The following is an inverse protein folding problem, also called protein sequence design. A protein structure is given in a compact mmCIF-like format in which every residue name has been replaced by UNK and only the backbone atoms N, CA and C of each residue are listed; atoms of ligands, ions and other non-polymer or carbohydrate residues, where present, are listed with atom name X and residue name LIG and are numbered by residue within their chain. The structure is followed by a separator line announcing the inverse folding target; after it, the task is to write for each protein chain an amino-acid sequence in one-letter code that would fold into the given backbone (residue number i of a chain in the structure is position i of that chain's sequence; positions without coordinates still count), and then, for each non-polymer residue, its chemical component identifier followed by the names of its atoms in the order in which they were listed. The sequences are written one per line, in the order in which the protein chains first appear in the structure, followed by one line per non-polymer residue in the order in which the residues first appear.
data_IF_881425552676
#
_entry.id   IF_881425552676
#
_cell.length_a   1.000
_cell.length_b   1.000
_cell.length_c   1.000
_cell.angle_alpha   90.00
_cell.angle_beta   90.00
_cell.angle_gamma   90.00
#
_symmetry.space_group_name_H-M   'P 1'
#
loop_
_entity.id
_entity.type
_entity.pdbx_description
1 polymer ?
#
# COMPACT_ATOMS: atom_id res chain seq x y z
N UNK A 1 18.27 14.63 -28.01
CA UNK A 1 16.64 14.15 -27.57
C UNK A 1 16.42 14.98 -26.26
N UNK A 2 15.62 15.44 -26.56
CA UNK A 2 15.04 15.67 -24.85
C UNK A 2 13.37 15.48 -24.92
N UNK A 3 13.04 14.65 -24.34
CA UNK A 3 11.80 14.37 -23.77
C UNK A 3 11.21 14.97 -22.63
N UNK A 4 10.47 16.57 -23.43
CA UNK A 4 9.73 17.27 -21.99
C UNK A 4 7.92 16.70 -21.95
N UNK A 5 7.44 16.06 -21.36
CA UNK A 5 6.05 16.41 -21.08
C UNK A 5 5.23 17.79 -21.24
N UNK A 6 4.88 17.81 -22.21
CA UNK A 6 3.87 18.83 -22.37
C UNK A 6 2.48 18.71 -21.73
N UNK A 7 2.32 19.47 -20.38
CA UNK A 7 1.13 19.42 -19.71
C UNK A 7 0.10 19.96 -20.87
N UNK A 8 -1.22 19.50 -21.35
CA UNK A 8 -1.99 20.11 -21.74
C UNK A 8 -2.93 21.40 -21.02
N UNK A 9 -3.04 22.44 -21.75
CA UNK A 9 -3.41 23.53 -21.18
C UNK A 9 -5.25 23.49 -21.15
N UNK A 10 -5.55 23.52 -20.35
CA UNK A 10 -7.19 23.57 -19.97
C UNK A 10 -7.89 24.14 -20.22
N UNK A 11 -8.66 24.14 -21.58
CA UNK A 11 -9.31 25.05 -22.22
C UNK A 11 -9.01 24.38 -23.71
N UNK A 12 -10.20 23.48 -24.02
CA UNK A 12 -10.99 23.07 -25.15
C UNK A 12 -12.19 22.23 -24.78
N UNK A 13 -13.03 22.34 -24.68
CA UNK A 13 -14.13 21.40 -24.15
C UNK A 13 -15.45 21.83 -24.23
N UNK A 14 -15.96 21.86 -25.15
CA UNK A 14 -17.27 22.16 -24.91
C UNK A 14 -18.56 23.28 -24.41
N UNK A 15 -18.61 24.11 -24.86
CA UNK A 15 -19.78 25.18 -24.38
C UNK A 15 -20.89 24.62 -23.27
N UNK A 16 -21.19 24.39 -22.45
CA UNK A 16 -21.80 23.87 -21.28
C UNK A 16 -22.05 25.74 -20.63
N UNK A 17 -23.61 25.44 -20.94
CA UNK A 17 -24.13 26.86 -20.40
C UNK A 17 -23.86 27.23 -18.82
N UNK A 18 -23.03 28.37 -18.31
CA UNK A 18 -22.94 28.29 -16.43
C UNK A 18 -23.92 28.16 -15.68
N UNK A 19 -24.97 28.07 -15.92
CA UNK A 19 -26.18 27.45 -15.11
C UNK A 19 -25.57 26.25 -15.05
N UNK A 20 -24.27 25.61 -14.26
CA UNK A 20 -24.32 24.67 -13.55
C UNK A 20 -25.77 24.18 -12.48
N UNK A 21 -26.00 23.21 -13.04
CA UNK A 21 -27.21 22.47 -12.91
C UNK A 21 -26.81 22.22 -10.65
N UNK A 22 -27.38 23.62 -10.10
CA UNK A 22 -26.60 23.55 -8.78
C UNK A 22 -27.61 22.00 -8.41
N UNK A 23 -26.83 21.18 -7.50
CA UNK A 23 -27.83 19.92 -7.49
C UNK A 23 -28.25 20.03 -6.08
N UNK A 24 -29.84 20.16 -6.25
CA UNK A 24 -30.54 20.83 -5.24
C UNK A 24 -30.68 19.59 -4.39
N UNK A 25 -29.49 19.68 -3.15
CA UNK A 25 -29.61 19.07 -2.23
C UNK A 25 -30.51 19.46 -0.77
N UNK A 26 -31.40 19.82 -1.44
CA UNK A 26 -32.23 20.63 0.05
C UNK A 26 -33.53 19.14 0.42
N UNK A 27 -33.61 18.20 -0.82
CA UNK A 27 -34.38 17.40 -0.28
C UNK A 27 -33.64 15.92 0.62
N UNK A 28 -32.49 16.38 0.73
CA UNK A 28 -31.54 14.82 1.18
C UNK A 28 -32.08 14.95 2.80
N UNK A 29 -31.98 13.82 3.11
CA UNK A 29 -31.98 13.87 4.64
C UNK A 29 -30.43 13.75 5.30
N UNK A 30 -29.80 14.84 6.27
CA UNK A 30 -28.78 14.91 6.76
C UNK A 30 -28.13 13.81 7.67
N UNK A 31 -29.38 13.42 7.79
CA UNK A 31 -29.10 12.27 9.43
C UNK A 31 -28.61 10.57 8.60
N UNK A 32 -27.91 9.79 9.30
CA UNK A 32 -27.85 8.27 8.81
C UNK A 32 -28.64 7.60 8.65
N UNK A 33 -28.69 7.39 7.75
CA UNK A 33 -29.94 6.11 7.62
C UNK A 33 -29.76 5.15 8.53
N UNK A 34 -31.00 4.59 9.07
CA UNK A 34 -31.55 4.08 9.98
C UNK A 34 -31.55 2.83 9.12
N UNK A 35 -30.92 1.45 9.05
CA UNK A 35 -31.00 0.30 8.36
C UNK A 35 -31.79 -0.75 9.45
N UNK A 36 -32.75 -1.66 9.07
CA UNK A 36 -33.28 -1.94 10.26
C UNK A 36 -32.71 -3.85 9.40
N UNK A 37 -32.59 -4.83 10.54
CA UNK A 37 -31.76 -6.38 10.12
C UNK A 37 -31.98 -7.04 9.12
N UNK A 38 -33.23 -6.95 8.96
CA UNK A 38 -33.89 -7.29 7.77
C UNK A 38 -33.34 -6.59 6.28
N UNK A 39 -33.46 -5.44 6.08
CA UNK A 39 -33.05 -4.74 5.08
C UNK A 39 -31.67 -4.74 5.07
N UNK A 40 -30.53 -4.89 5.84
CA UNK A 40 -29.21 -5.43 5.62
C UNK A 40 -29.23 -6.82 5.04
N UNK A 41 -29.73 -8.17 5.35
CA UNK A 41 -30.11 -9.35 5.06
C UNK A 41 -30.22 -9.14 3.95
N UNK A 42 -31.20 -8.26 3.71
CA UNK A 42 -31.88 -7.96 1.72
C UNK A 42 -31.19 -7.93 1.27
N UNK A 43 -30.12 -6.57 1.36
CA UNK A 43 -28.97 -6.04 0.98
C UNK A 43 -28.01 -6.92 0.33
N UNK A 44 -27.50 -7.89 1.07
CA UNK A 44 -26.45 -8.91 1.33
C UNK A 44 -26.50 -9.65 0.17
N UNK A 45 -28.10 -10.39 0.33
CA UNK A 45 -28.84 -11.55 -0.62
C UNK A 45 -28.64 -10.63 -2.31
N UNK A 46 -28.99 -9.34 -2.22
CA UNK A 46 -28.94 -8.91 -3.63
C UNK A 46 -27.34 -8.31 -3.53
N UNK A 47 -26.18 -7.80 -3.10
CA UNK A 47 -25.11 -8.17 -3.49
C UNK A 47 -24.45 -9.78 -4.04
N UNK A 48 -24.94 -10.35 -3.44
CA UNK A 48 -24.27 -11.90 -3.15
C UNK A 48 -24.76 -12.33 -5.23
N UNK A 49 -26.19 -12.20 -5.10
CA UNK A 49 -27.15 -12.17 -6.99
C UNK A 49 -26.22 -11.62 -8.02
N UNK A 50 -25.36 -10.34 -7.83
CA UNK A 50 -24.65 -9.43 -8.61
C UNK A 50 -22.93 -9.87 -8.35
N UNK A 51 -22.85 -10.93 -7.33
CA UNK A 51 -21.28 -11.07 -7.20
C UNK A 51 -20.43 -10.37 -6.98
N UNK A 52 -20.83 -9.73 -5.62
CA UNK A 52 -20.39 -8.92 -4.78
C UNK A 52 -20.03 -9.51 -3.84
N UNK A 53 -18.56 -9.92 -4.03
CA UNK A 53 -17.63 -10.41 -2.58
C UNK A 53 -17.75 -9.25 -1.55
N UNK A 54 -18.25 -9.68 -0.19
CA UNK A 54 -17.76 -9.28 1.02
C UNK A 54 -16.07 -9.39 1.37
N UNK A 55 -14.93 -8.21 1.25
CA UNK A 55 -13.88 -8.27 1.68
C UNK A 55 -13.42 -8.53 3.17
N UNK A 56 -14.50 -8.24 3.98
CA UNK A 56 -14.63 -8.39 5.84
C UNK A 56 -13.87 -9.66 5.86
N UNK A 57 -14.35 -10.98 5.01
CA UNK A 57 -14.65 -12.18 5.73
C UNK A 57 -12.57 -12.48 5.61
N UNK A 58 -12.15 -11.85 5.02
CA UNK A 58 -10.75 -12.41 5.34
C UNK A 58 -9.70 -11.62 6.37
N UNK A 59 -10.32 -11.03 7.53
CA UNK A 59 -9.78 -10.57 8.52
C UNK A 59 -10.45 -11.01 10.09
N UNK A 60 -11.27 -12.49 9.82
CA UNK A 60 -11.38 -12.54 10.75
C UNK A 60 -10.66 -13.69 11.90
N UNK A 61 -9.42 -13.13 12.26
CA UNK A 61 -8.42 -13.14 12.68
C UNK A 61 -7.60 -12.16 13.43
N UNK A 62 -8.02 -11.18 14.17
CA UNK A 62 -7.74 -10.18 15.07
C UNK A 62 -9.12 -9.18 15.26
N UNK A 63 -9.52 -9.15 16.89
CA UNK A 63 -10.36 -8.83 17.47
C UNK A 63 -10.41 -6.93 17.54
N UNK A 64 -11.71 -6.80 17.32
CA UNK A 64 -11.69 -5.36 17.49
C UNK A 64 -11.99 -4.29 16.36
N UNK A 65 -12.85 -4.26 15.79
CA UNK A 65 -13.32 -3.03 14.56
C UNK A 65 -12.94 -2.28 14.96
N UNK A 66 -12.25 -0.97 14.47
CA UNK A 66 -12.28 0.30 14.67
C UNK A 66 -12.82 0.94 12.98
N UNK A 67 -14.30 1.49 13.22
CA UNK A 67 -14.55 2.17 11.93
C UNK A 67 -13.52 3.17 11.11
N UNK A 68 -13.74 2.44 9.68
CA UNK A 68 -13.74 3.68 9.04
C UNK A 68 -12.27 4.24 8.41
N UNK A 69 -12.09 3.94 6.94
CA UNK A 69 -10.46 4.48 6.70
C UNK A 69 -9.86 2.85 5.97
N UNK A 70 -9.49 2.79 5.57
CA UNK A 70 -8.49 1.77 5.23
C UNK A 70 -6.78 2.41 5.54
N UNK A 71 -6.84 2.06 7.01
CA UNK A 71 -5.52 2.51 7.55
C UNK A 71 -4.19 0.98 7.05
N UNK A 72 -3.74 2.01 5.92
CA UNK A 72 -3.07 0.86 5.45
C UNK A 72 -1.81 0.96 6.95
N UNK A 73 -1.51 -0.35 7.72
CA UNK A 73 -1.04 -0.60 8.72
C UNK A 73 0.58 -0.07 8.24
N UNK A 74 1.01 1.22 8.78
CA UNK A 74 2.33 1.85 9.01
C UNK A 74 2.72 0.52 8.94
N UNK A 75 4.32 0.01 8.46
CA UNK A 75 4.75 -0.87 9.29
C UNK A 75 5.52 0.20 10.12
N UNK A 76 5.93 -0.08 11.33
CA UNK A 76 6.86 0.50 12.43
C UNK A 76 8.16 0.67 11.25
N UNK A 77 8.58 1.79 11.32
CA UNK A 77 9.96 1.74 10.63
C UNK A 77 10.76 1.29 11.46
N UNK A 78 11.66 0.39 11.24
CA UNK A 78 12.32 -0.23 11.75
C UNK A 78 13.62 0.66 11.99
N UNK A 79 14.20 1.22 13.28
CA UNK A 79 15.21 1.91 13.42
C UNK A 79 16.63 1.67 12.20
N UNK A 80 17.33 2.78 11.03
CA UNK A 80 17.77 2.45 10.29
C UNK A 80 18.81 3.71 10.31
N UNK A 81 20.27 2.84 9.71
CA UNK A 81 21.48 3.86 9.91
C UNK A 81 21.77 4.02 8.38
N UNK A 82 22.54 4.82 7.67
CA UNK A 82 22.96 4.35 6.52
C UNK A 82 25.09 3.71 7.22
N UNK A 83 25.47 3.09 6.05
CA UNK A 83 26.69 2.70 6.39
C UNK A 83 27.38 2.90 5.42
N UNK A 84 28.47 3.80 5.18
CA UNK A 84 29.40 3.36 3.87
C UNK A 84 30.86 3.15 3.86
N UNK A 85 30.81 2.07 3.16
CA UNK A 85 32.35 1.67 3.43
C UNK A 85 33.03 1.75 1.99
N UNK A 86 33.87 2.27 2.33
CA UNK A 86 35.53 2.72 1.40
C UNK A 86 36.25 1.44 2.04
N UNK A 87 37.20 1.08 0.73
CA UNK A 87 38.02 -0.32 1.14
C UNK A 87 38.44 -0.17 0.06
N UNK A 88 39.52 -1.74 -0.34
CA UNK A 88 40.02 -1.84 -2.22
C UNK A 88 39.08 -2.40 -3.27
N UNK A 89 39.14 -1.85 -4.21
CA UNK A 89 38.01 -2.14 -5.08
C UNK A 89 38.06 -3.50 -4.96
N UNK A 90 39.04 -4.10 -5.46
CA UNK A 90 38.41 -5.85 -5.80
C UNK A 90 38.24 -6.62 -4.85
N UNK A 91 38.39 -6.28 -3.09
CA UNK A 91 37.79 -6.67 -2.26
C UNK A 91 36.35 -6.28 -2.05
N UNK A 92 35.36 -5.08 -2.41
CA UNK A 92 34.40 -4.78 -2.46
C UNK A 92 33.89 -5.54 -3.90
N UNK A 93 34.13 -5.50 -5.26
CA UNK A 93 33.72 -6.51 -5.83
C UNK A 93 33.84 -7.89 -6.28
N UNK A 94 34.74 -8.68 -5.16
CA UNK A 94 34.32 -10.09 -4.86
C UNK A 94 33.54 -10.14 -3.96
N UNK A 95 32.83 -9.19 -2.97
CA UNK A 95 31.94 -8.97 -1.76
C UNK A 95 30.74 -8.74 -2.80
N UNK A 96 30.58 -8.24 -3.86
CA UNK A 96 29.37 -8.14 -4.62
C UNK A 96 28.85 -9.03 -5.57
N UNK A 97 29.77 -10.06 -6.28
CA UNK A 97 30.16 -11.26 -6.48
C UNK A 97 29.60 -12.35 -6.00
N UNK A 98 29.87 -12.33 -4.74
CA UNK A 98 29.85 -13.35 -3.86
C UNK A 98 28.42 -13.15 -3.16
N UNK A 99 28.14 -11.95 -3.13
CA UNK A 99 26.13 -12.02 -2.88
C UNK A 99 25.38 -12.40 -3.51
N UNK A 100 25.94 -12.12 -5.04
CA UNK A 100 25.04 -12.44 -6.24
C UNK A 100 25.14 -13.86 -6.37
N UNK A 101 26.11 -14.63 -6.35
CA UNK A 101 26.11 -15.93 -6.68
C UNK A 101 25.08 -16.78 -5.31
N UNK A 102 24.89 -16.37 -3.87
CA UNK A 102 24.02 -17.03 -2.98
C UNK A 102 22.78 -16.13 -3.19
N UNK A 103 22.43 -15.54 -4.27
CA UNK A 103 20.94 -15.52 -4.02
C UNK A 103 20.22 -14.06 -3.32
N UNK A 104 21.35 -13.60 -2.36
CA UNK A 104 20.90 -12.26 -1.88
C UNK A 104 19.91 -11.11 -2.37
N UNK A 105 18.79 -11.21 -1.38
CA UNK A 105 18.42 -9.95 -1.90
C UNK A 105 18.87 -8.42 -1.46
N UNK A 106 20.11 -8.35 -0.94
CA UNK A 106 20.64 -7.08 -0.09
C UNK A 106 21.53 -7.07 0.49
N UNK A 107 22.47 -6.40 0.17
CA UNK A 107 24.00 -6.94 1.10
C UNK A 107 23.85 -7.45 2.74
N UNK A 108 22.90 -6.66 3.51
CA UNK A 108 22.74 -6.78 4.64
C UNK A 108 22.79 -8.45 4.86
N UNK A 109 22.03 -9.27 4.57
CA UNK A 109 21.67 -10.14 4.64
C UNK A 109 23.25 -11.19 4.70
N UNK A 110 24.14 -10.88 3.69
CA UNK A 110 25.07 -11.29 3.62
C UNK A 110 26.27 -11.29 5.15
N UNK A 111 25.57 -9.84 5.62
CA UNK A 111 26.12 -9.49 7.16
C UNK A 111 25.29 -10.23 8.21
N UNK A 112 24.04 -10.63 7.92
CA UNK A 112 23.79 -10.99 9.10
C UNK A 112 24.17 -12.88 8.90
N UNK A 113 24.30 -13.57 7.84
CA UNK A 113 24.73 -14.81 8.06
C UNK A 113 26.14 -14.38 8.09
N UNK A 114 27.24 -13.81 7.93
CA UNK A 114 28.51 -13.76 8.50
C UNK A 114 28.61 -13.26 9.93
N UNK A 115 27.93 -12.62 10.56
CA UNK A 115 27.21 -12.42 11.94
C UNK A 115 27.12 -13.65 12.65
N UNK A 116 26.43 -14.53 12.14
CA UNK A 116 25.68 -15.54 12.80
C UNK A 116 26.85 -17.23 12.71
N UNK A 117 27.71 -17.06 12.12
CA UNK A 117 29.05 -17.64 11.37
C UNK A 117 29.83 -17.47 12.20
N UNK A 118 29.69 -16.09 12.42
CA UNK A 118 30.90 -16.02 13.77
C UNK A 118 30.49 -16.15 15.12
N UNK A 119 28.82 -16.04 15.47
CA UNK A 119 28.56 -16.18 17.30
C UNK A 119 28.64 -17.70 16.99
N UNK A 120 28.36 -18.50 16.03
CA UNK A 120 28.61 -20.13 16.19
C UNK A 120 29.67 -20.71 16.71
N UNK A 121 31.03 -19.85 16.35
CA UNK A 121 32.81 -19.90 16.23
C UNK A 121 32.46 -19.80 17.28
N UNK A 122 32.42 -18.87 18.20
CA UNK A 122 32.61 -18.21 19.77
C UNK A 122 32.11 -19.55 21.10
N UNK A 123 31.35 -20.13 20.71
CA UNK A 123 30.26 -21.19 21.59
C UNK A 123 30.99 -22.23 21.31
#
# INVERSE_FOLDING_TARGET
MTYGFKRPSRGDGAGGNPEAQKLDLGGFRRNPVEVSPEQEAAAVARGDAIGFVDRSQGEHGSLRVQQGRGVRRRKDAVPSRSLYIKGPEELLDWFIELTNERGYRSYWQALEEFRELLADRTN
#
